data_IF_079867183068
#
_entry.id   IF_079867183068
#
_cell.length_a   1.000
_cell.length_b   1.000
_cell.length_c   1.000
_cell.angle_alpha   90.00
_cell.angle_beta   90.00
_cell.angle_gamma   90.00
#
_symmetry.space_group_name_H-M   'P 1'
#
loop_
_entity.id
_entity.type
_entity.pdbx_description
1 polymer ?
#
# COMPACT_ATOMS: atom_id res chain seq x y z
N UNK A 1 21.00 -6.53 -25.26
CA UNK A 1 21.99 -5.62 -24.41
C UNK A 1 20.76 -4.32 -24.67
N UNK A 2 19.96 -4.38 -24.06
CA UNK A 2 18.96 -3.32 -24.70
C UNK A 2 19.23 -2.05 -23.63
N UNK A 3 19.09 -1.06 -24.44
CA UNK A 3 19.70 0.65 -23.74
C UNK A 3 19.09 0.74 -22.45
N UNK A 4 19.02 1.64 -21.65
CA UNK A 4 18.46 2.14 -20.39
C UNK A 4 17.68 3.02 -21.48
N UNK A 5 16.39 2.81 -21.06
CA UNK A 5 14.90 3.82 -21.55
C UNK A 5 15.20 5.23 -21.21
N UNK A 6 14.88 6.46 -21.58
CA UNK A 6 15.22 7.61 -20.91
C UNK A 6 13.97 7.74 -20.10
N UNK A 7 13.05 7.29 -19.53
CA UNK A 7 12.44 7.67 -18.85
C UNK A 7 12.54 8.09 -17.40
N UNK A 8 13.62 7.30 -16.59
CA UNK A 8 13.96 7.53 -15.52
C UNK A 8 13.89 9.50 -14.69
N UNK A 9 13.38 10.09 -15.47
CA UNK A 9 12.96 11.53 -15.08
C UNK A 9 12.08 11.19 -14.40
N UNK A 10 10.89 10.35 -13.91
CA UNK A 10 10.09 10.43 -12.93
C UNK A 10 10.35 9.99 -11.51
N UNK A 11 11.43 8.92 -11.49
CA UNK A 11 12.06 8.10 -10.76
C UNK A 11 12.85 8.72 -10.02
N UNK A 12 13.45 9.10 -8.92
CA UNK A 12 14.27 10.06 -8.12
C UNK A 12 15.71 9.07 -8.05
N UNK A 13 16.23 10.30 -8.02
CA UNK A 13 18.02 9.17 -8.21
C UNK A 13 17.88 8.46 -6.84
N UNK A 14 17.15 8.91 -5.57
CA UNK A 14 17.15 7.64 -4.22
C UNK A 14 16.42 6.85 -4.52
N UNK A 15 15.45 6.54 -5.16
CA UNK A 15 14.65 5.50 -5.77
C UNK A 15 15.32 4.47 -6.42
N UNK A 16 16.00 4.69 -7.39
CA UNK A 16 16.70 3.97 -8.53
C UNK A 16 17.69 3.64 -8.09
N UNK A 17 18.82 3.76 -6.94
CA UNK A 17 19.30 3.28 -5.93
C UNK A 17 18.82 2.54 -5.58
N UNK A 18 17.42 2.80 -4.80
CA UNK A 18 16.48 1.53 -3.50
C UNK A 18 16.25 0.23 -4.69
N UNK A 19 15.94 0.51 -5.79
CA UNK A 19 15.44 -0.46 -6.88
C UNK A 19 16.86 -0.89 -7.36
N UNK A 20 17.53 -0.32 -7.59
CA UNK A 20 19.24 -1.37 -8.40
C UNK A 20 19.56 -2.28 -6.72
N UNK A 21 19.14 -1.82 -5.86
CA UNK A 21 19.74 -2.93 -4.86
C UNK A 21 18.81 -3.98 -4.49
N UNK A 22 17.70 -3.87 -5.39
CA UNK A 22 16.79 -5.19 -5.42
C UNK A 22 17.06 -6.35 -6.59
N UNK A 23 17.23 -5.49 -7.54
CA UNK A 23 17.46 -6.09 -8.79
C UNK A 23 18.63 -6.88 -8.86
N UNK A 24 19.92 -6.12 -8.23
CA UNK A 24 21.10 -6.92 -7.74
C UNK A 24 20.93 -8.29 -6.71
N UNK A 25 20.17 -8.49 -6.37
CA UNK A 25 19.33 -10.07 -6.00
C UNK A 25 18.97 -10.79 -6.30
N UNK A 26 18.66 -10.53 -7.86
CA UNK A 26 18.51 -11.79 -8.93
C UNK A 26 19.55 -11.43 -9.86
N UNK A 27 19.83 -12.93 -10.72
CA UNK A 27 20.40 -12.85 -11.72
C UNK A 27 19.76 -12.18 -13.07
N UNK A 28 20.82 -11.45 -13.68
CA UNK A 28 20.67 -10.30 -14.81
C UNK A 28 18.78 -10.91 -16.15
N UNK A 29 19.02 -12.17 -16.40
CA UNK A 29 17.52 -12.34 -17.16
C UNK A 29 16.45 -12.52 -16.22
N UNK A 30 16.58 -12.07 -14.34
CA UNK A 30 15.79 -12.18 -13.51
C UNK A 30 15.40 -11.06 -12.97
N UNK A 31 15.74 -9.89 -13.82
CA UNK A 31 16.11 -8.08 -12.85
C UNK A 31 14.18 -7.64 -13.06
N UNK A 32 13.44 -8.44 -13.70
CA UNK A 32 11.81 -8.10 -13.47
C UNK A 32 11.34 -8.70 -12.63
N UNK A 33 11.89 -9.69 -11.46
CA UNK A 33 11.38 -10.15 -10.35
C UNK A 33 11.48 -9.14 -8.94
N UNK A 34 12.35 -7.92 -9.50
CA UNK A 34 12.15 -6.53 -8.42
C UNK A 34 11.17 -5.58 -8.73
N UNK A 35 9.67 -5.98 -9.40
CA UNK A 35 8.68 -5.37 -9.86
C UNK A 35 7.93 -5.07 -8.74
N UNK A 36 7.70 -6.22 -7.77
CA UNK A 36 7.03 -5.75 -6.28
C UNK A 36 7.64 -4.59 -5.69
N UNK A 37 8.93 -4.88 -5.35
CA UNK A 37 9.38 -4.06 -4.22
C UNK A 37 9.73 -2.74 -5.30
N UNK A 38 9.94 -2.77 -6.43
CA UNK A 38 10.08 -1.66 -6.97
C UNK A 38 9.03 -0.60 -6.74
N UNK A 39 7.33 -1.33 -7.05
CA UNK A 39 6.13 -0.46 -6.77
C UNK A 39 6.19 -0.20 -5.63
N UNK A 40 6.55 -0.56 -4.36
CA UNK A 40 6.44 0.16 -3.13
C UNK A 40 7.45 1.33 -2.93
N UNK A 41 8.79 1.33 -3.38
CA UNK A 41 9.55 2.28 -3.42
C UNK A 41 8.85 3.46 -4.16
N UNK A 42 8.16 2.80 -5.37
CA UNK A 42 7.85 4.38 -5.99
C UNK A 42 6.03 4.45 -5.61
N UNK A 43 5.36 3.66 -4.77
CA UNK A 43 4.36 4.09 -3.82
C UNK A 43 4.60 5.06 -2.78
N UNK A 44 5.94 5.17 -2.14
CA UNK A 44 6.67 5.59 -1.08
C UNK A 44 7.14 7.00 -1.70
N UNK A 45 7.92 7.16 -2.59
CA UNK A 45 8.17 8.06 -3.46
C UNK A 45 7.15 8.94 -3.79
N UNK A 46 5.81 8.43 -4.77
CA UNK A 46 5.10 9.61 -4.81
C UNK A 46 3.46 9.56 -3.62
N UNK A 47 3.93 9.34 -1.98
CA UNK A 47 2.95 9.88 -1.43
C UNK A 47 1.75 8.69 -1.14
N UNK A 48 1.87 7.31 -0.88
CA UNK A 48 1.49 6.24 -1.09
C UNK A 48 0.62 5.90 -1.94
N UNK A 49 0.89 6.19 -2.96
CA UNK A 49 -0.23 5.63 -4.47
C UNK A 49 0.80 5.63 -5.52
N UNK A 50 0.60 5.09 -6.59
CA UNK A 50 1.89 4.97 -7.77
C UNK A 50 0.70 5.40 -9.13
N UNK A 51 1.40 6.91 -9.98
CA UNK A 51 0.63 6.77 -10.70
C UNK A 51 0.97 6.02 -12.15
N UNK A 52 -0.05 6.21 -13.41
CA UNK A 52 0.71 5.38 -14.41
C UNK A 52 1.66 5.41 -15.29
N UNK A 53 2.51 7.02 -15.14
CA UNK A 53 3.39 7.37 -15.45
C UNK A 53 4.76 6.40 -14.93
N UNK A 54 4.31 6.51 -13.70
CA UNK A 54 5.41 5.89 -12.70
C UNK A 54 5.54 3.97 -13.46
N UNK A 55 4.08 3.80 -13.49
CA UNK A 55 4.50 2.23 -13.36
C UNK A 55 4.76 2.05 -15.45
N UNK A 56 4.74 2.89 -15.95
CA UNK A 56 5.04 2.81 -17.34
C UNK A 56 6.35 3.19 -17.31
N UNK A 57 7.10 4.16 -16.28
CA UNK A 57 8.69 4.43 -16.49
C UNK A 57 9.23 3.25 -15.53
N UNK A 58 8.72 2.19 -14.83
CA UNK A 58 9.70 1.01 -13.69
C UNK A 58 9.30 0.46 -14.99
N UNK A 59 8.26 -0.04 -15.48
CA UNK A 59 8.02 -0.80 -16.58
C UNK A 59 9.67 -1.04 -17.79
N UNK A 60 9.73 0.01 -18.13
CA UNK A 60 10.58 0.54 -19.24
C UNK A 60 12.10 0.27 -18.72
N UNK A 61 11.96 0.73 -17.14
CA UNK A 61 13.34 0.58 -16.58
C UNK A 61 14.18 -0.78 -15.94
N UNK A 62 12.72 -1.38 -16.09
CA UNK A 62 12.88 -3.27 -15.81
C UNK A 62 13.06 -3.74 -16.92
N UNK A 63 12.94 -3.23 -17.96
CA UNK A 63 12.66 -4.01 -19.47
C UNK A 63 11.41 -4.80 -19.38
N UNK A 64 10.54 -4.48 -18.98
CA UNK A 64 8.72 -5.71 -18.26
C UNK A 64 7.95 -4.62 -19.46
N UNK A 65 7.21 -5.63 -20.37
CA UNK A 65 6.29 -4.86 -20.92
C UNK A 65 5.43 -4.54 -19.91
N UNK A 66 4.75 -2.97 -20.17
CA UNK A 66 3.78 -2.33 -19.36
C UNK A 66 2.51 -3.29 -19.28
N UNK A 67 1.83 -3.91 -19.55
CA UNK A 67 0.73 -4.86 -19.26
C UNK A 67 1.25 -5.51 -18.20
N UNK A 68 2.17 -6.15 -18.24
CA UNK A 68 3.13 -7.29 -16.76
C UNK A 68 2.84 -6.24 -15.62
N UNK A 69 3.49 -4.75 -15.39
CA UNK A 69 3.26 -4.18 -14.64
C UNK A 69 1.99 -4.12 -14.24
N UNK A 70 1.15 -3.66 -14.93
CA UNK A 70 -0.14 -3.50 -14.54
C UNK A 70 -0.90 -4.75 -14.05
N UNK A 71 -0.62 -6.00 -14.66
CA UNK A 71 -0.79 -7.10 -14.18
C UNK A 71 -0.47 -7.10 -12.41
N UNK A 72 0.93 -7.19 -12.13
CA UNK A 72 1.41 -6.95 -10.58
C UNK A 72 0.48 -6.11 -9.66
N UNK A 73 0.83 -4.47 -10.60
CA UNK A 73 -0.06 -3.18 -9.87
C UNK A 73 -1.17 -3.78 -9.24
N UNK A 74 -2.47 -3.84 -10.34
CA UNK A 74 -3.37 -4.51 -10.02
C UNK A 74 -3.97 -5.71 -9.31
N UNK A 75 -2.74 -6.81 -9.08
CA UNK A 75 -3.45 -7.91 -8.27
C UNK A 75 -3.17 -7.69 -7.10
N UNK A 76 -2.15 -6.84 -6.34
CA UNK A 76 -1.82 -7.04 -5.05
C UNK A 76 -2.31 -5.61 -4.50
N UNK A 77 -3.26 -6.10 -3.76
CA UNK A 77 -4.08 -5.02 -3.03
C UNK A 77 -3.33 -4.00 -2.05
N UNK A 78 -1.84 -4.32 -1.53
CA UNK A 78 -1.14 -3.50 -1.20
C UNK A 78 -0.28 -2.17 -1.82
N UNK A 79 -0.69 -2.58 -3.41
CA UNK A 79 -0.23 -1.29 -4.31
C UNK A 79 -1.59 -0.53 -4.39
N UNK A 80 -1.49 0.68 -4.04
CA UNK A 80 -2.42 1.71 -4.44
C UNK A 80 -2.39 2.68 -5.34
N UNK A 81 -2.99 2.89 -6.47
CA UNK A 81 -3.18 2.75 -7.98
C UNK A 81 -3.84 4.94 -7.57
N UNK A 82 -4.52 4.78 -6.88
CA UNK A 82 -5.27 6.17 -7.04
C UNK A 82 -5.08 7.15 -5.50
N UNK A 83 -5.21 8.54 -5.69
CA UNK A 83 -4.45 9.20 -4.45
C UNK A 83 -5.04 8.88 -3.52
N UNK A 84 -4.35 8.69 -2.00
CA UNK A 84 -4.79 8.37 -1.04
C UNK A 84 -4.36 9.63 0.51
N UNK A 85 -4.87 9.01 1.31
CA UNK A 85 -4.29 10.34 2.28
C UNK A 85 -3.01 9.98 2.93
N UNK A 86 -2.55 10.75 3.90
CA UNK A 86 -1.12 10.85 4.52
C UNK A 86 -1.14 10.04 5.45
N UNK A 87 -2.47 9.37 5.72
CA UNK A 87 -1.95 7.95 6.54
C UNK A 87 -3.22 6.68 6.05
N UNK A 88 -2.59 5.36 6.02
CA UNK A 88 -3.74 4.34 5.15
C UNK A 88 -4.00 3.08 6.48
N UNK A 89 -5.24 3.39 6.66
CA UNK A 89 -5.89 2.52 7.75
C UNK A 89 -6.29 1.60 6.93
N UNK A 90 -6.42 -0.12 7.59
CA UNK A 90 -6.54 -1.03 6.79
C UNK A 90 -7.07 -1.77 7.75
N UNK A 91 -8.26 -1.84 7.99
CA UNK A 91 -9.09 -3.19 9.09
C UNK A 91 -8.66 -4.44 8.47
N UNK A 92 -8.74 -5.27 9.32
CA UNK A 92 -8.76 -7.08 8.54
C UNK A 92 -10.67 -7.29 9.06
N UNK A 93 -10.76 -8.05 8.14
CA UNK A 93 -12.09 -8.40 7.91
C UNK A 93 -12.32 -10.16 7.52
N UNK A 94 -10.81 -10.51 7.60
CA UNK A 94 -10.86 -11.90 7.55
C UNK A 94 -11.38 -12.93 8.66
N UNK A 95 -11.58 -14.00 8.69
CA UNK A 95 -12.60 -14.69 9.32
C UNK A 95 -12.72 -14.46 10.91
N UNK A 96 -11.16 -14.82 11.51
CA UNK A 96 -11.18 -14.35 12.86
C UNK A 96 -11.22 -13.03 13.12
N UNK A 97 -10.91 -11.93 12.55
CA UNK A 97 -11.00 -10.88 13.04
C UNK A 97 -12.50 -10.25 12.95
N UNK A 98 -13.24 -10.93 12.28
CA UNK A 98 -14.79 -10.78 12.10
C UNK A 98 -15.44 -11.28 12.99
N UNK A 99 -15.52 -12.92 13.62
CA UNK A 99 -15.46 -13.35 14.89
C UNK A 99 -15.40 -12.85 15.73
N UNK A 100 -14.12 -11.76 16.11
CA UNK A 100 -13.65 -10.77 17.08
C UNK A 100 -14.17 -9.53 17.02
N UNK A 101 -15.14 -9.57 16.15
CA UNK A 101 -16.44 -8.01 15.73
C UNK A 101 -15.16 -6.75 15.16
N UNK A 102 -14.78 -7.97 13.93
CA UNK A 102 -13.94 -6.27 13.07
C UNK A 102 -15.00 -5.36 12.42
N UNK A 103 -16.29 -6.09 12.02
CA UNK A 103 -17.39 -5.40 11.85
C UNK A 103 -17.70 -3.81 12.45
N UNK A 104 -17.68 -4.68 13.93
CA UNK A 104 -18.23 -2.91 15.01
C UNK A 104 -17.35 -2.28 14.31
N UNK A 105 -15.96 -3.02 14.80
CA UNK A 105 -14.64 -1.85 14.65
C UNK A 105 -14.76 -1.35 13.25
N UNK A 106 -15.21 -1.45 12.11
CA UNK A 106 -15.09 -0.57 11.32
C UNK A 106 -16.03 0.14 11.05
N UNK A 107 -17.47 -0.33 11.38
CA UNK A 107 -18.56 0.93 11.54
C UNK A 107 -17.90 2.00 12.53
N UNK A 108 -17.75 1.39 13.50
CA UNK A 108 -17.11 2.71 14.66
C UNK A 108 -15.74 3.79 13.88
N UNK A 109 -14.85 2.92 13.03
CA UNK A 109 -14.65 4.05 12.33
C UNK A 109 -14.74 4.99 11.27
N UNK A 110 -15.82 4.19 10.76
CA UNK A 110 -16.34 5.45 9.78
C UNK A 110 -17.30 6.15 10.17
N UNK A 111 -17.89 5.98 11.13
CA UNK A 111 -18.88 7.01 12.22
C UNK A 111 -17.86 8.22 12.60
N UNK A 112 -16.86 7.39 13.36
CA UNK A 112 -15.50 9.06 13.77
C UNK A 112 -14.84 9.23 13.10
N UNK A 113 -14.69 9.03 11.34
CA UNK A 113 -13.80 9.57 10.77
C UNK A 113 -15.07 10.11 9.75
N UNK A 114 -16.23 9.81 9.51
CA UNK A 114 -17.40 10.18 8.96
C UNK A 114 -17.08 10.21 7.00
N UNK A 115 -17.00 9.07 7.22
CA UNK A 115 -16.01 8.25 5.78
C UNK A 115 -16.93 6.89 5.79
N UNK A 116 -16.48 6.15 4.29
CA UNK A 116 -16.92 4.90 4.56
C UNK A 116 -15.54 3.73 3.54
N UNK A 117 -15.42 2.96 4.02
CA UNK A 117 -14.67 1.77 3.33
C UNK A 117 -14.34 2.49 1.87
N UNK A 118 -12.77 2.82 1.46
CA UNK A 118 -12.22 2.55 0.09
C UNK A 118 -12.33 4.82 0.37
N UNK A 119 -12.66 5.66 1.11
CA UNK A 119 -12.78 6.83 1.15
C UNK A 119 -12.16 7.49 2.01
N UNK A 120 -11.12 8.95 1.86
CA UNK A 120 -10.27 9.43 2.76
C UNK A 120 -11.42 10.90 2.76
N UNK A 121 -10.37 10.90 4.35
CA UNK A 121 -11.15 12.43 4.86
C UNK A 121 -11.03 13.36 4.33
N UNK A 122 -12.26 14.59 3.99
CA UNK A 122 -12.19 15.74 3.79
C UNK A 122 -10.71 16.40 4.02
N UNK A 123 -9.95 16.28 4.72
CA UNK A 123 -9.14 16.97 5.37
C UNK A 123 -7.29 16.59 4.48
N UNK A 124 -8.15 15.45 3.47
CA UNK A 124 -7.03 14.61 3.08
C UNK A 124 -5.83 13.45 4.26
N UNK A 125 -6.69 13.53 5.34
CA UNK A 125 -5.58 12.63 6.63
C UNK A 125 -5.53 11.41 6.12
N UNK A 126 -6.88 11.02 6.20
CA UNK A 126 -6.73 9.46 6.44
C UNK A 126 -7.55 8.79 5.56
N UNK A 127 -6.98 7.54 4.86
CA UNK A 127 -7.84 6.78 3.80
C UNK A 127 -8.16 5.79 4.53
N UNK A 128 -9.58 5.23 4.30
CA UNK A 128 -10.11 4.55 5.46
C UNK A 128 -10.18 3.01 4.01
N UNK A 129 -9.10 1.76 4.12
CA UNK A 129 -9.28 1.24 3.18
C UNK A 129 -10.52 0.69 2.94
N UNK A 130 -10.91 0.24 1.40
CA UNK A 130 -11.77 -0.86 1.31
C UNK A 130 -12.01 -1.74 1.56
N UNK A 131 -10.71 -2.62 1.89
CA UNK A 131 -10.36 -4.27 2.04
C UNK A 131 -9.52 -4.64 2.11
N UNK A 132 -8.98 -5.22 3.26
CA UNK A 132 -7.80 -5.92 3.44
C UNK A 132 -7.57 -7.19 3.58
N UNK A 133 -6.58 -7.78 2.85
CA UNK A 133 -6.25 -9.26 3.13
C UNK A 133 -6.19 -9.80 4.63
N UNK A 134 -5.95 -11.33 4.88
CA UNK A 134 -5.58 -11.46 6.04
C UNK A 134 -4.09 -10.56 6.36
N UNK A 135 -4.30 -10.23 7.63
CA UNK A 135 -2.62 -9.66 7.93
C UNK A 135 -2.22 -10.31 8.78
N UNK A 136 -2.60 -11.81 9.30
CA UNK A 136 -1.86 -12.96 9.85
C UNK A 136 -1.70 -12.91 11.26
N UNK A 137 -2.24 -11.53 11.69
CA UNK A 137 -1.95 -11.39 13.39
C UNK A 137 -3.50 -12.08 13.88
N UNK A 138 -3.97 -13.36 13.36
CA UNK A 138 -4.70 -13.73 14.13
C UNK A 138 -5.49 -13.50 15.53
N UNK A 139 -4.22 -13.87 16.34
CA UNK A 139 -3.94 -14.27 17.67
C UNK A 139 -5.28 -13.10 18.50
N UNK A 140 -4.34 -11.72 17.90
CA UNK A 140 -4.66 -9.91 18.35
C UNK A 140 -6.14 -9.87 17.65
N UNK A 141 -6.94 -10.25 17.21
CA UNK A 141 -7.81 -9.99 16.51
C UNK A 141 -8.98 -9.29 17.25
N UNK A 142 -9.53 -8.55 17.08
CA UNK A 142 -9.98 -7.66 16.02
C UNK A 142 -8.67 -7.11 15.70
N UNK A 143 -8.40 -6.71 14.07
CA UNK A 143 -6.69 -5.84 14.29
C UNK A 143 -7.05 -4.89 12.78
N UNK A 144 -5.77 -4.13 13.02
CA UNK A 144 -5.83 -2.75 12.00
C UNK A 144 -4.02 -2.64 11.40
N UNK A 145 -3.77 -2.27 10.32
CA UNK A 145 -2.73 -1.76 10.24
C UNK A 145 -2.94 -0.18 10.22
N UNK A 146 -2.30 0.17 10.10
CA UNK A 146 -1.96 1.86 10.44
C UNK A 146 -0.47 2.21 9.50
N UNK A 147 -0.17 2.43 8.03
CA UNK A 147 0.89 2.98 7.45
C UNK A 147 2.03 1.78 7.71
N UNK A 148 1.29 0.61 8.00
CA UNK A 148 1.55 -0.74 8.00
C UNK A 148 2.15 -1.30 9.19
N UNK A 149 1.66 -0.49 10.67
CA UNK A 149 2.09 -0.90 11.44
C UNK A 149 0.63 -1.41 12.03
N UNK A 150 1.41 -2.53 12.73
CA UNK A 150 0.25 -3.53 13.47
C UNK A 150 -0.26 -3.30 14.66
N UNK A 151 -1.98 -2.91 15.06
CA UNK A 151 -2.56 -2.62 16.02
C UNK A 151 -3.52 -3.88 16.31
N UNK A 152 -3.03 -4.57 17.05
CA UNK A 152 -4.19 -5.69 17.43
C UNK A 152 -5.07 -5.45 19.09
N UNK A 153 -5.58 -6.44 19.18
CA UNK A 153 -7.17 -6.56 20.15
C UNK A 153 -7.83 -5.18 20.14
N UNK A 154 -8.39 -4.43 19.60
CA UNK A 154 -8.87 -3.38 18.94
C UNK A 154 -10.35 -3.18 19.71
N UNK A 155 -10.03 -1.64 20.26
CA UNK A 155 -11.44 -1.40 20.97
C UNK A 155 -11.79 -0.24 20.50
N UNK A 156 -13.18 0.39 20.91
CA UNK A 156 -13.38 1.83 20.38
C UNK A 156 -12.33 2.79 20.64
N UNK A 157 -12.00 2.42 22.05
CA UNK A 157 -10.99 3.40 22.58
C UNK A 157 -9.58 3.70 22.45
N UNK A 158 -9.27 2.33 22.02
CA UNK A 158 -7.80 2.09 21.40
C UNK A 158 -8.12 2.64 20.11
N UNK A 159 -8.84 2.62 19.27
CA UNK A 159 -9.33 3.13 17.84
C UNK A 159 -9.04 4.58 17.78
N UNK A 160 -9.73 4.94 18.83
CA UNK A 160 -9.37 6.89 19.40
C UNK A 160 -8.24 6.92 19.54
N UNK A 161 -7.38 6.77 20.56
CA UNK A 161 -6.15 6.83 20.88
C UNK A 161 -4.98 6.77 19.66
N UNK A 162 -5.61 5.89 19.01
CA UNK A 162 -4.80 5.54 17.48
C UNK A 162 -4.96 6.51 16.30
N UNK A 163 -5.86 7.00 15.97
CA UNK A 163 -6.96 7.66 14.88
C UNK A 163 -6.45 9.48 15.46
N UNK A 164 -6.56 9.57 16.70
CA UNK A 164 -6.38 10.76 17.07
C UNK A 164 -4.96 11.08 17.23
N UNK A 165 -4.20 10.56 17.19
CA UNK A 165 -3.18 10.69 17.28
C UNK A 165 -2.09 10.47 15.65
N UNK A 166 -2.93 10.35 14.82
CA UNK A 166 -2.19 10.69 13.41
C UNK A 166 -3.04 12.54 13.16
N UNK A 167 -1.53 12.88 12.46
CA UNK A 167 -1.43 14.50 12.43
C UNK A 167 -1.82 14.76 10.78
#
# INVERSE_FOLDING_TARGET
MNAPVENTGLITPDSLAKIDAWVAKYPDEQRQSAILPALHILQEQNGGWVSRELLDAIGDYLGMPRVRVYEVATFYSMIELEPVGRHMVAVCKNIACMLCGADNIVTYIEDKLGVKLGETTPDGRITLKVEEECLAACAGGPMMAVDGHYHENLTPARVDEILDALE
#
